data_IF_114021625059
#
_entry.id   IF_114021625059
#
_cell.length_a   1.000
_cell.length_b   1.000
_cell.length_c   1.000
_cell.angle_alpha   90.00
_cell.angle_beta   90.00
_cell.angle_gamma   90.00
#
_symmetry.space_group_name_H-M   'P 1'
#
loop_
_entity.id
_entity.type
_entity.pdbx_description
1 polymer ?
#
# COMPACT_ATOMS: atom_id res chain seq x y z
N UNK A 1 32.36 -18.22 20.27
CA UNK A 1 32.69 -18.77 19.51
C UNK A 1 31.93 -19.19 19.05
N UNK A 2 31.68 -19.32 17.29
CA UNK A 2 30.40 -19.97 16.91
C UNK A 2 31.09 -21.59 16.57
N UNK A 3 30.58 -22.92 16.88
CA UNK A 3 30.57 -23.80 16.89
C UNK A 3 30.60 -24.04 15.50
N UNK A 4 31.27 -25.04 15.21
CA UNK A 4 31.42 -25.20 13.60
C UNK A 4 30.79 -26.34 13.19
N UNK A 5 29.10 -26.37 12.89
CA UNK A 5 28.33 -27.45 13.32
C UNK A 5 27.97 -28.39 11.87
N UNK A 6 28.91 -28.17 10.85
CA UNK A 6 28.96 -28.85 9.61
C UNK A 6 30.28 -29.32 9.05
N UNK A 7 31.67 -28.83 9.60
CA UNK A 7 33.10 -29.59 9.39
C UNK A 7 32.79 -30.70 8.40
N UNK A 8 32.51 -31.36 9.60
CA UNK A 8 32.31 -33.04 9.15
C UNK A 8 31.88 -33.10 7.88
N UNK A 9 31.09 -32.52 6.96
CA UNK A 9 30.48 -32.65 5.94
C UNK A 9 30.69 -31.87 4.95
N UNK A 10 30.93 -32.67 3.82
CA UNK A 10 31.41 -31.49 2.27
C UNK A 10 29.98 -30.46 1.74
N UNK A 11 30.35 -29.23 1.52
CA UNK A 11 29.22 -28.52 1.40
C UNK A 11 28.73 -28.98 0.15
N UNK A 12 27.46 -28.95 0.30
CA UNK A 12 26.27 -29.26 -1.01
C UNK A 12 25.77 -28.21 -1.67
N UNK A 13 26.24 -28.07 -2.89
CA UNK A 13 26.03 -27.19 -3.91
C UNK A 13 24.37 -27.31 -4.58
N UNK A 14 24.26 -25.98 -4.85
CA UNK A 14 22.44 -26.02 -5.63
C UNK A 14 22.00 -27.10 -6.66
N UNK A 15 23.19 -27.62 -7.32
CA UNK A 15 23.51 -29.13 -8.68
C UNK A 15 23.02 -29.96 -7.80
N UNK A 16 23.84 -30.54 -6.56
CA UNK A 16 23.35 -31.66 -6.05
C UNK A 16 22.14 -31.59 -5.47
N UNK A 17 21.70 -29.94 -4.45
CA UNK A 17 20.26 -30.10 -4.42
C UNK A 17 19.33 -30.79 -5.29
N UNK A 18 19.26 -29.90 -6.77
CA UNK A 18 18.71 -30.11 -8.31
C UNK A 18 18.53 -31.21 -8.20
N UNK A 19 19.46 -31.98 -8.10
CA UNK A 19 19.83 -33.70 -8.43
C UNK A 19 18.77 -34.52 -8.07
N UNK A 20 19.43 -34.14 -6.48
CA UNK A 20 18.00 -34.87 -5.57
C UNK A 20 16.39 -34.81 -5.63
N UNK A 21 16.53 -33.25 -5.86
CA UNK A 21 14.80 -33.19 -5.90
C UNK A 21 14.70 -33.94 -7.38
N UNK A 22 15.14 -33.87 -8.31
CA UNK A 22 14.82 -34.39 -9.82
C UNK A 22 14.48 -35.98 -9.95
N UNK A 23 15.78 -36.48 -8.75
CA UNK A 23 15.32 -38.13 -8.09
C UNK A 23 14.16 -38.21 -8.25
N UNK A 24 13.67 -37.93 -6.69
CA UNK A 24 12.47 -37.94 -5.67
C UNK A 24 11.22 -37.02 -6.96
N UNK A 25 11.31 -36.38 -8.11
CA UNK A 25 10.06 -36.36 -8.81
C UNK A 25 9.77 -37.65 -9.42
N UNK A 26 10.62 -38.92 -9.52
CA UNK A 26 10.21 -40.21 -10.07
C UNK A 26 9.60 -39.86 -11.47
N UNK A 27 10.79 -38.96 -12.59
CA UNK A 27 10.07 -38.98 -13.57
C UNK A 27 9.29 -37.52 -14.24
N UNK A 28 8.32 -36.76 -12.91
CA UNK A 28 8.10 -36.07 -12.97
C UNK A 28 8.38 -34.26 -13.39
N UNK A 29 8.71 -33.59 -14.45
CA UNK A 29 9.32 -32.90 -14.90
C UNK A 29 9.14 -31.35 -13.97
N UNK A 30 10.74 -30.83 -13.46
CA UNK A 30 11.02 -30.08 -12.46
C UNK A 30 10.85 -28.81 -12.82
N UNK A 31 10.18 -28.10 -13.61
CA UNK A 31 9.90 -26.87 -13.97
C UNK A 31 8.17 -26.56 -13.75
N UNK A 32 7.76 -27.56 -14.43
CA UNK A 32 6.33 -28.14 -14.20
C UNK A 32 5.74 -28.35 -12.61
N UNK A 33 6.55 -29.62 -11.89
CA UNK A 33 6.15 -29.62 -10.86
C UNK A 33 6.34 -28.89 -9.33
N UNK A 34 7.01 -27.85 -9.29
CA UNK A 34 7.93 -27.35 -8.38
C UNK A 34 8.09 -25.87 -8.27
N UNK A 35 8.09 -25.34 -9.90
CA UNK A 35 8.57 -23.94 -10.02
C UNK A 35 6.94 -23.31 -10.17
N UNK A 36 6.93 -22.22 -9.23
CA UNK A 36 5.22 -21.43 -9.31
C UNK A 36 6.07 -20.28 -9.87
N UNK A 37 4.85 -20.12 -11.25
CA UNK A 37 4.97 -19.07 -11.92
C UNK A 37 3.91 -18.18 -11.43
N UNK A 38 4.60 -16.99 -10.74
CA UNK A 38 3.49 -16.17 -10.25
C UNK A 38 2.91 -15.12 -11.53
N UNK A 39 1.96 -14.49 -10.92
CA UNK A 39 1.24 -13.14 -11.83
C UNK A 39 2.28 -12.01 -12.52
N UNK A 40 3.38 -11.65 -11.92
CA UNK A 40 4.22 -10.87 -12.48
C UNK A 40 5.41 -11.71 -12.99
N UNK A 41 5.28 -12.61 -13.69
CA UNK A 41 6.15 -13.37 -14.36
C UNK A 41 7.41 -13.70 -13.48
N UNK A 42 7.32 -13.74 -12.71
CA UNK A 42 8.49 -14.57 -11.91
C UNK A 42 8.19 -15.84 -11.32
N UNK A 43 9.37 -16.66 -11.73
CA UNK A 43 10.06 -17.68 -11.17
C UNK A 43 10.52 -18.29 -10.22
N UNK A 44 9.30 -18.81 -8.66
CA UNK A 44 9.46 -18.79 -7.47
C UNK A 44 10.37 -20.28 -7.58
N UNK A 45 11.14 -20.22 -7.61
CA UNK A 45 12.21 -21.61 -6.89
C UNK A 45 11.99 -22.71 -5.67
N UNK A 46 12.05 -23.70 -5.72
CA UNK A 46 11.32 -24.70 -4.52
C UNK A 46 12.77 -24.19 -3.34
N UNK A 47 13.97 -23.69 -3.68
CA UNK A 47 15.17 -23.62 -2.80
C UNK A 47 15.72 -22.63 -3.16
N UNK A 48 16.64 -21.52 -2.67
CA UNK A 48 17.58 -20.79 -2.88
C UNK A 48 19.31 -21.18 -2.21
N UNK A 49 20.10 -20.42 -2.91
CA UNK A 49 21.45 -21.32 -2.44
C UNK A 49 22.37 -20.12 -2.93
N UNK A 50 23.67 -19.84 -2.17
CA UNK A 50 24.51 -19.25 -1.76
C UNK A 50 25.44 -19.00 -2.96
N UNK A 51 25.44 -19.91 -4.03
CA UNK A 51 26.22 -20.71 -4.82
C UNK A 51 25.84 -19.70 -6.16
N UNK A 52 23.83 -19.26 -6.08
CA UNK A 52 23.45 -18.88 -7.31
C UNK A 52 23.19 -17.46 -6.71
N UNK A 53 24.26 -17.15 -5.56
CA UNK A 53 23.42 -15.62 -4.92
C UNK A 53 24.50 -15.01 -5.60
N UNK A 54 23.99 -13.79 -6.63
CA UNK A 54 24.96 -12.53 -7.10
C UNK A 54 25.44 -11.65 -6.06
N UNK A 55 24.28 -10.82 -5.77
CA UNK A 55 23.85 -9.47 -4.80
C UNK A 55 22.85 -9.20 -4.07
N UNK A 56 23.07 -8.69 -2.63
CA UNK A 56 21.83 -8.14 -2.18
C UNK A 56 21.59 -6.66 -2.57
N UNK A 57 20.09 -6.61 -2.49
CA UNK A 57 19.69 -5.19 -2.79
C UNK A 57 20.66 -4.23 -1.58
N UNK A 58 20.61 -3.34 -2.04
CA UNK A 58 20.87 -2.29 -1.07
C UNK A 58 19.42 -1.32 -0.41
N UNK A 59 18.75 -1.68 0.43
CA UNK A 59 17.70 -0.97 0.74
C UNK A 59 17.62 -1.14 2.58
N UNK A 60 18.19 0.83 2.51
CA UNK A 60 18.21 0.96 3.97
C UNK A 60 16.71 1.09 4.74
N UNK A 61 16.39 0.85 5.47
CA UNK A 61 15.12 0.75 6.36
C UNK A 61 15.01 0.73 7.63
N UNK A 62 14.35 1.08 7.92
CA UNK A 62 13.98 1.51 9.68
C UNK A 62 12.80 0.92 9.89
N UNK A 63 12.47 -0.72 9.78
CA UNK A 63 11.26 -1.00 10.10
C UNK A 63 11.72 -1.47 11.65
N UNK A 64 12.20 -1.08 12.01
CA UNK A 64 11.84 -0.88 14.02
C UNK A 64 11.21 0.10 14.56
N UNK A 65 11.37 1.35 13.71
CA UNK A 65 10.84 2.73 14.01
C UNK A 65 9.13 2.75 13.46
N UNK A 66 8.69 1.91 12.98
CA UNK A 66 7.40 2.21 12.29
C UNK A 66 6.27 2.66 13.24
N UNK A 67 5.51 3.54 12.78
CA UNK A 67 5.02 4.04 13.33
C UNK A 67 3.13 3.55 13.48
N UNK A 68 2.34 3.13 14.59
CA UNK A 68 1.50 2.58 14.42
C UNK A 68 0.17 4.09 14.30
N UNK A 69 -0.31 3.92 12.77
CA UNK A 69 -1.20 5.08 12.05
C UNK A 69 -2.43 4.71 12.62
N UNK A 70 -3.00 5.21 12.89
CA UNK A 70 -5.30 5.45 13.15
C UNK A 70 -5.50 6.06 12.43
N UNK A 71 -6.58 5.86 11.04
CA UNK A 71 -7.19 6.66 10.44
C UNK A 71 -8.54 7.31 11.32
N UNK A 72 -9.01 8.16 10.68
CA UNK A 72 -9.89 9.21 11.51
C UNK A 72 -10.55 9.53 10.10
N UNK A 73 -11.62 9.38 9.85
CA UNK A 73 -12.87 10.51 9.07
C UNK A 73 -12.65 11.67 9.74
N UNK A 74 -13.01 12.36 9.11
CA UNK A 74 -13.26 13.71 9.96
C UNK A 74 -14.59 14.39 9.69
N UNK A 75 -15.60 13.84 9.96
CA UNK A 75 -17.31 14.10 9.51
C UNK A 75 -17.63 15.53 10.72
N UNK A 76 -17.61 15.06 11.95
CA UNK A 76 -17.94 16.35 13.21
C UNK A 76 -16.68 16.65 13.93
N UNK A 77 -15.88 17.68 13.80
CA UNK A 77 -14.53 18.00 14.80
C UNK A 77 -14.67 17.26 15.81
N UNK A 78 -15.81 17.85 17.11
CA UNK A 78 -15.60 17.80 18.36
C UNK A 78 -15.21 16.36 18.50
N UNK A 79 -16.49 15.35 17.84
CA UNK A 79 -16.14 13.74 17.89
C UNK A 79 -14.79 13.45 17.66
N UNK A 80 -14.55 13.87 16.19
CA UNK A 80 -12.79 13.59 15.74
C UNK A 80 -11.96 13.95 17.06
N UNK A 81 -12.30 15.09 17.36
CA UNK A 81 -10.58 15.69 18.38
C UNK A 81 -11.08 14.12 19.72
N UNK A 82 -12.40 13.79 20.28
CA UNK A 82 -12.12 12.85 20.98
C UNK A 82 -11.69 11.61 20.71
N UNK A 83 -12.13 10.95 19.75
CA UNK A 83 -11.62 9.92 18.96
C UNK A 83 -10.01 9.64 19.05
N UNK A 84 -8.98 10.96 18.36
CA UNK A 84 -7.95 11.28 18.01
C UNK A 84 -7.68 10.98 20.01
N UNK A 85 -7.69 11.64 20.65
CA UNK A 85 -7.11 11.64 22.12
C UNK A 85 -7.29 10.63 22.39
N UNK A 86 -8.65 9.59 22.23
CA UNK A 86 -8.76 7.91 22.84
C UNK A 86 -7.59 7.07 22.49
N UNK A 87 -7.43 7.59 21.03
CA UNK A 87 -6.85 6.40 20.55
C UNK A 87 -5.16 6.41 20.58
N UNK A 88 -4.77 8.07 21.00
CA UNK A 88 -3.14 7.99 21.40
C UNK A 88 -3.33 7.76 22.63
N UNK A 89 -4.40 7.61 23.45
CA UNK A 89 -4.17 6.84 24.55
C UNK A 89 -3.72 5.76 24.81
N UNK A 90 -4.30 5.01 23.38
CA UNK A 90 -4.56 3.94 23.46
C UNK A 90 -3.66 2.77 22.83
N UNK A 91 -2.24 3.87 22.42
CA UNK A 91 -0.94 3.16 22.01
C UNK A 91 -0.72 3.73 20.49
N UNK A 92 -2.19 4.60 19.75
CA UNK A 92 -1.73 4.70 18.52
C UNK A 92 -0.28 5.91 18.50
N UNK A 93 0.67 5.69 17.67
CA UNK A 93 1.64 6.59 17.50
C UNK A 93 1.33 7.77 16.73
N UNK A 94 0.40 7.83 15.58
CA UNK A 94 0.91 8.57 14.56
C UNK A 94 -0.92 8.38 14.26
N UNK A 95 -1.90 9.75 13.62
CA UNK A 95 -3.29 9.76 13.14
C UNK A 95 -3.14 10.77 11.87
N UNK A 96 -3.71 9.86 11.06
CA UNK A 96 -4.08 10.28 9.56
C UNK A 96 -5.41 10.88 9.67
N UNK A 97 -5.91 12.04 9.48
CA UNK A 97 -7.62 12.55 8.96
C UNK A 97 -7.64 13.09 7.67
N UNK A 98 -9.11 12.42 7.00
CA UNK A 98 -9.40 12.49 6.36
C UNK A 98 -10.50 13.53 6.35
N UNK A 99 -10.05 14.97 5.60
CA UNK A 99 -10.80 15.56 5.54
C UNK A 99 -11.46 16.00 4.23
N UNK A 100 -12.75 16.30 4.31
CA UNK A 100 -13.79 16.21 3.12
C UNK A 100 -13.99 17.63 2.37
N UNK A 101 -13.47 18.78 3.28
CA UNK A 101 -14.22 20.43 2.89
C UNK A 101 -12.88 21.10 3.62
N UNK A 102 -12.28 22.13 2.74
CA UNK A 102 -11.62 23.35 3.39
C UNK A 102 -12.25 24.17 4.50
N UNK A 103 -13.45 24.24 4.86
CA UNK A 103 -14.37 25.13 5.61
C UNK A 103 -13.98 23.92 6.93
N UNK A 104 -13.63 22.96 7.04
CA UNK A 104 -13.34 22.05 8.42
C UNK A 104 -12.00 23.12 9.18
N UNK A 105 -12.77 23.26 10.39
CA UNK A 105 -11.92 23.85 11.67
C UNK A 105 -10.64 23.45 11.70
N UNK A 106 -9.70 23.45 10.73
CA UNK A 106 -8.46 22.52 11.29
C UNK A 106 -6.90 22.81 12.90
N UNK A 107 -7.65 24.04 13.25
CA UNK A 107 -7.12 24.51 13.81
C UNK A 107 -7.62 23.95 15.51
N UNK A 108 -8.86 23.93 15.60
CA UNK A 108 -9.69 23.66 16.57
C UNK A 108 -9.74 21.88 16.61
N UNK A 109 -9.91 21.34 15.71
CA UNK A 109 -9.33 19.63 15.40
C UNK A 109 -8.15 19.41 16.34
N UNK A 110 -6.76 20.20 15.98
CA UNK A 110 -5.30 20.01 16.47
C UNK A 110 -4.88 20.76 17.98
N UNK A 111 -6.12 21.79 18.37
CA UNK A 111 -5.28 22.48 19.35
C UNK A 111 -5.44 21.72 20.33
N UNK A 112 -6.04 21.03 21.06
CA UNK A 112 -5.92 19.90 21.73
C UNK A 112 -5.28 18.73 21.88
N UNK A 113 -4.71 18.20 20.94
CA UNK A 113 -4.29 16.98 20.57
C UNK A 113 -2.92 17.30 21.00
N UNK A 114 -1.98 15.73 21.94
CA UNK A 114 -0.69 15.98 22.26
C UNK A 114 0.57 15.55 21.07
N UNK A 115 0.56 16.39 20.11
CA UNK A 115 1.64 16.25 18.80
C UNK A 115 2.46 16.33 18.35
N UNK A 116 3.26 16.83 20.03
CA UNK A 116 5.00 17.31 19.64
C UNK A 116 5.60 15.78 19.42
N UNK A 117 6.40 16.59 18.28
CA UNK A 117 7.28 14.77 17.83
C UNK A 117 6.41 13.90 16.88
N UNK A 118 4.69 14.00 16.80
CA UNK A 118 4.36 12.72 16.23
C UNK A 118 4.22 13.25 15.02
N UNK A 119 4.05 12.19 14.33
CA UNK A 119 3.28 12.05 12.61
C UNK A 119 1.58 12.60 12.62
N UNK A 120 1.87 13.47 11.82
CA UNK A 120 0.32 13.52 11.33
C UNK A 120 0.18 13.78 9.80
N UNK A 121 -0.94 12.54 9.45
CA UNK A 121 -1.12 12.43 8.01
C UNK A 121 -2.70 13.39 7.77
N UNK A 122 -2.35 14.25 6.28
CA UNK A 122 -4.13 14.81 6.09
C UNK A 122 -4.28 14.11 4.93
N UNK A 123 -5.38 12.96 4.57
CA UNK A 123 -5.96 13.67 3.02
C UNK A 123 -6.80 14.21 2.94
N UNK A 124 -6.91 15.02 1.87
CA UNK A 124 -7.60 16.35 1.86
C UNK A 124 -8.56 15.91 0.40
N UNK A 125 -9.34 16.21 0.43
CA UNK A 125 -10.79 15.66 -1.03
C UNK A 125 -10.56 16.86 -1.40
N UNK A 126 -9.65 18.16 -1.05
CA UNK A 126 -9.69 19.06 -2.19
C UNK A 126 -8.17 19.85 -2.23
N UNK A 127 -7.69 20.87 -2.77
CA UNK A 127 -6.82 21.61 -2.78
C UNK A 127 -6.90 23.03 -2.47
N UNK A 128 -6.24 23.61 -1.93
CA UNK A 128 -6.41 24.82 -1.04
C UNK A 128 -5.17 25.43 -0.47
N UNK A 129 -4.68 26.44 -1.23
CA UNK A 129 -3.82 26.83 -0.72
C UNK A 129 -3.73 27.78 0.61
N UNK A 130 -4.70 27.97 1.13
CA UNK A 130 -4.64 28.48 2.32
C UNK A 130 -4.72 27.69 3.56
N UNK A 131 -5.52 26.72 3.21
CA UNK A 131 -5.27 25.34 4.15
C UNK A 131 -4.39 24.82 4.68
N UNK A 132 -3.47 24.59 3.30
CA UNK A 132 -1.96 23.78 3.38
C UNK A 132 -1.18 25.00 3.73
N UNK A 133 -1.28 26.23 3.55
CA UNK A 133 -0.69 27.33 4.89
C UNK A 133 -0.88 26.77 6.26
N UNK A 134 -2.38 26.88 6.48
CA UNK A 134 -2.25 26.69 8.07
C UNK A 134 -1.57 25.86 8.63
N UNK A 135 -1.81 24.38 7.55
CA UNK A 135 -1.18 23.54 8.31
C UNK A 135 -0.02 23.49 8.65
N UNK A 136 1.06 24.32 7.58
CA UNK A 136 2.74 24.26 7.66
C UNK A 136 2.90 25.40 8.90
N UNK A 137 2.07 26.03 9.32
CA UNK A 137 2.03 27.00 10.73
C UNK A 137 1.73 26.06 11.42
N UNK A 138 0.93 25.06 11.85
CA UNK A 138 0.32 24.82 12.33
C UNK A 138 1.72 23.85 12.87
N UNK A 139 2.25 23.16 11.83
CA UNK A 139 3.37 21.69 12.28
C UNK A 139 4.38 22.38 12.85
N UNK A 140 4.75 23.72 12.78
CA UNK A 140 5.96 24.36 13.52
C UNK A 140 5.21 24.35 14.91
N UNK A 141 3.48 25.44 15.30
CA UNK A 141 3.58 25.55 16.33
C UNK A 141 3.32 24.29 17.45
N UNK A 142 2.77 23.13 16.75
CA UNK A 142 3.05 22.26 17.38
C UNK A 142 3.94 21.12 17.78
N UNK A 143 4.97 21.70 17.21
CA UNK A 143 6.87 20.83 16.85
C UNK A 143 6.81 19.23 16.31
N UNK A 144 5.70 19.22 15.06
CA UNK A 144 4.75 18.17 14.37
C UNK A 144 5.33 17.55 13.37
N UNK A 145 5.49 16.23 12.84
CA UNK A 145 5.84 16.03 11.41
C UNK A 145 4.49 15.83 10.78
N UNK A 146 3.77 17.04 10.08
CA UNK A 146 3.00 16.74 9.25
C UNK A 146 3.47 16.50 7.28
N UNK A 147 2.33 15.16 7.22
CA UNK A 147 2.18 15.03 5.83
C UNK A 147 0.99 15.58 5.40
N UNK A 148 0.89 16.31 4.52
CA UNK A 148 -0.25 16.62 3.87
C UNK A 148 -0.40 16.42 2.11
N UNK A 149 -1.34 15.03 2.37
CA UNK A 149 -0.93 13.79 1.16
C UNK A 149 -1.97 13.96 0.26
N UNK A 150 -1.25 15.82 -0.38
CA UNK A 150 -1.92 16.11 -1.82
C UNK A 150 -1.57 15.28 -3.21
N UNK A 151 -2.50 14.27 -3.73
CA UNK A 151 -2.18 13.19 -4.82
C UNK A 151 -3.58 13.96 -5.88
N UNK A 152 -2.94 15.01 -6.66
CA UNK A 152 -4.21 15.56 -7.84
C UNK A 152 -4.22 14.81 -9.24
N UNK A 153 -3.34 13.44 -8.98
CA UNK A 153 -2.91 12.90 -10.49
C UNK A 153 -3.62 11.54 -10.05
N UNK A 154 -3.77 11.54 -8.45
CA UNK A 154 -4.21 10.25 -8.42
C UNK A 154 -5.62 10.41 -8.09
N UNK A 155 -5.94 11.46 -7.69
CA UNK A 155 -7.53 11.97 -7.51
C UNK A 155 -7.86 11.85 -8.99
N UNK A 156 -7.59 12.50 -10.23
CA UNK A 156 -7.76 12.31 -11.77
C UNK A 156 -8.28 10.97 -11.95
N UNK A 157 -7.39 10.49 -11.57
CA UNK A 157 -6.88 8.77 -12.14
C UNK A 157 -8.46 8.29 -10.97
N UNK A 158 -8.84 8.36 -9.60
CA UNK A 158 -9.69 8.06 -9.33
C UNK A 158 -11.37 8.58 -9.68
N UNK A 159 -11.00 9.27 -10.02
CA UNK A 159 -12.55 10.32 -10.31
C UNK A 159 -12.62 10.83 -11.88
N UNK A 160 -11.67 10.86 -12.61
CA UNK A 160 -11.59 11.41 -13.63
C UNK A 160 -11.77 12.62 -14.57
N UNK A 161 -12.07 13.46 -12.85
CA UNK A 161 -11.78 14.44 -12.90
C UNK A 161 -10.14 15.46 -12.22
N UNK A 162 -9.91 16.57 -12.65
CA UNK A 162 -9.26 16.60 -11.79
C UNK A 162 -9.55 17.47 -10.22
N UNK A 163 -9.46 18.37 -9.39
CA UNK A 163 -9.93 18.74 -8.55
C UNK A 163 -10.16 20.26 -8.68
N UNK A 164 -11.31 20.82 -8.08
CA UNK A 164 -11.65 22.00 -8.80
C UNK A 164 -10.50 22.53 -7.94
N UNK A 165 -10.00 23.98 -8.87
CA UNK A 165 -9.11 25.33 -8.15
C UNK A 165 -10.35 26.10 -8.90
N UNK A 166 -9.77 27.66 -7.90
CA UNK A 166 -10.26 28.75 -8.54
C UNK A 166 -9.73 29.32 -9.39
N UNK A 167 -8.85 29.61 -9.78
CA UNK A 167 -8.33 30.33 -11.20
C UNK A 167 -7.03 29.61 -11.35
N UNK A 168 -6.25 28.53 -11.39
CA UNK A 168 -5.12 27.76 -11.87
C UNK A 168 -5.38 26.50 -12.12
N UNK A 169 -4.48 25.87 -12.69
CA UNK A 169 -4.34 23.94 -13.13
C UNK A 169 -4.05 24.02 -11.81
N UNK A 170 -4.12 22.49 -11.45
CA UNK A 170 -3.71 22.11 -10.46
C UNK A 170 -2.26 21.46 -10.18
N UNK A 171 -1.83 21.80 -11.46
CA UNK A 171 -0.03 22.03 -11.06
C UNK A 171 0.67 23.27 -10.94
N UNK A 172 0.12 24.50 -11.58
CA UNK A 172 0.42 25.22 -10.88
C UNK A 172 0.14 25.72 -9.34
N UNK A 173 -1.08 25.13 -8.93
CA UNK A 173 -1.68 25.41 -7.62
C UNK A 173 -0.46 24.72 -6.52
N UNK A 174 -0.04 23.27 -6.67
CA UNK A 174 1.09 22.49 -6.17
C UNK A 174 2.08 23.93 -5.95
N UNK A 175 2.42 23.85 -7.39
CA UNK A 175 3.83 25.05 -7.22
C UNK A 175 4.24 26.04 -6.44
N UNK A 176 2.55 26.55 -6.24
CA UNK A 176 2.53 27.65 -5.62
C UNK A 176 2.59 27.36 -4.07
N UNK A 177 1.76 26.14 -3.70
CA UNK A 177 1.85 25.77 -2.29
C UNK A 177 3.05 25.37 -1.73
N UNK A 178 4.29 24.90 -2.88
CA UNK A 178 5.39 24.06 -2.52
C UNK A 178 6.20 25.58 -2.08
N UNK A 179 5.85 26.40 -2.91
CA UNK A 179 6.96 27.62 -2.68
C UNK A 179 6.56 28.04 -1.12
N UNK A 180 5.29 27.95 -0.55
CA UNK A 180 4.90 29.16 0.16
C UNK A 180 4.77 27.89 1.21
N UNK A 181 5.16 26.75 1.21
CA UNK A 181 5.09 25.46 2.37
C UNK A 181 6.76 24.84 2.66
N UNK A 182 7.33 24.86 3.81
CA UNK A 182 8.57 23.98 3.75
C UNK A 182 8.77 23.36 5.00
N UNK A 183 7.59 23.17 5.90
CA UNK A 183 7.78 22.77 7.23
C UNK A 183 7.42 20.83 7.24
N UNK A 184 5.97 21.09 6.50
CA UNK A 184 5.70 19.81 5.63
C UNK A 184 6.17 19.07 4.32
N UNK A 185 5.58 17.84 4.48
CA UNK A 185 5.84 17.14 3.25
C UNK A 185 4.16 16.79 2.35
N UNK A 186 4.50 17.81 1.30
CA UNK A 186 3.34 17.87 0.70
C UNK A 186 2.66 17.16 -0.44
N UNK A 187 3.23 16.30 -0.68
CA UNK A 187 2.70 15.27 -1.97
C UNK A 187 2.81 14.16 -2.05
N UNK A 188 1.68 13.43 -2.06
CA UNK A 188 1.61 11.76 -2.32
C UNK A 188 1.28 10.87 -3.40
N UNK A 189 1.43 9.76 -3.32
CA UNK A 189 1.22 8.64 -4.58
C UNK A 189 0.24 7.69 -4.34
N UNK A 190 -0.79 7.57 -4.52
CA UNK A 190 -1.61 6.53 -3.81
C UNK A 190 -1.62 5.28 -4.43
N UNK A 191 -0.45 4.20 -4.33
CA UNK A 191 -0.66 2.83 -5.18
C UNK A 191 -1.95 1.81 -4.97
N UNK A 192 -2.20 2.17 -3.50
CA UNK A 192 -3.41 1.33 -3.11
C UNK A 192 -4.95 1.19 -4.48
N UNK A 193 -4.86 2.47 -4.68
CA UNK A 193 -5.44 2.76 -5.97
C UNK A 193 -5.32 1.51 -7.36
N UNK A 194 -3.95 1.25 -7.62
CA UNK A 194 -3.87 0.24 -8.69
C UNK A 194 -4.33 -1.02 -7.93
N UNK A 195 -3.45 -1.29 -6.96
CA UNK A 195 -3.75 -2.19 -6.17
C UNK A 195 -5.25 -3.04 -6.27
N UNK A 196 -6.21 -1.93 -5.54
CA UNK A 196 -7.52 -2.50 -5.53
C UNK A 196 -8.56 -2.27 -6.33
N UNK A 197 -7.75 -1.87 -7.54
CA UNK A 197 -8.28 -1.65 -8.63
C UNK A 197 -7.73 -3.08 -9.84
N UNK A 198 -6.63 -4.33 -9.26
CA UNK A 198 -6.42 -5.78 -9.42
C UNK A 198 -5.32 -5.26 -10.48
N UNK A 199 -4.20 -3.68 -10.40
CA UNK A 199 -3.07 -4.32 -10.84
C UNK A 199 -2.04 -5.05 -10.05
N UNK A 200 -0.91 -6.18 -11.21
CA UNK A 200 0.04 -6.77 -10.31
C UNK A 200 1.11 -5.92 -9.55
N UNK A 201 1.87 -6.67 -8.70
CA UNK A 201 2.66 -5.85 -7.97
C UNK A 201 3.88 -5.18 -8.86
N UNK A 202 4.30 -5.31 -9.64
CA UNK A 202 4.88 -4.76 -11.12
C UNK A 202 4.52 -3.34 -11.77
N UNK A 203 2.98 -3.84 -11.78
CA UNK A 203 2.68 -2.70 -12.39
C UNK A 203 2.32 -1.99 -11.13
N UNK A 204 2.15 -2.12 -10.00
CA UNK A 204 1.86 -1.30 -8.64
C UNK A 204 2.94 -0.05 -8.61
N UNK A 205 4.00 -0.95 -8.45
CA UNK A 205 5.59 -0.06 -8.62
C UNK A 205 5.44 1.13 -9.44
N UNK A 206 5.68 0.46 -11.19
CA UNK A 206 5.73 0.76 -11.90
C UNK A 206 4.68 2.49 -12.39
N UNK A 207 3.56 1.54 -12.07
CA UNK A 207 2.72 2.76 -12.01
C UNK A 207 2.84 4.06 -11.20
N UNK A 208 3.31 3.82 -9.73
CA UNK A 208 3.30 4.90 -8.40
C UNK A 208 4.98 5.25 -8.86
N UNK A 209 6.04 4.74 -9.59
CA UNK A 209 7.46 5.72 -10.11
C UNK A 209 7.04 6.55 -10.97
N UNK A 210 6.16 6.23 -12.49
CA UNK A 210 5.65 6.77 -13.66
C UNK A 210 4.93 8.14 -12.86
N UNK A 211 3.79 7.84 -12.18
CA UNK A 211 3.10 8.57 -11.14
C UNK A 211 3.87 9.67 -10.78
N UNK A 212 4.83 9.54 -9.79
CA UNK A 212 6.03 10.10 -8.91
C UNK A 212 6.82 10.75 -9.72
N UNK A 213 6.95 10.47 -11.57
CA UNK A 213 7.68 11.48 -12.39
C UNK A 213 7.20 11.94 -12.97
N UNK A 214 5.46 12.05 -12.63
CA UNK A 214 5.19 13.38 -13.28
C UNK A 214 5.26 14.49 -12.63
N UNK A 215 5.49 14.23 -11.20
CA UNK A 215 5.30 15.38 -9.95
C UNK A 215 6.89 15.98 -10.20
N UNK A 216 7.75 15.08 -10.32
CA UNK A 216 9.05 15.55 -10.46
C UNK A 216 9.24 16.61 -11.62
N UNK A 217 9.11 16.32 -12.50
CA UNK A 217 9.33 16.71 -14.14
C UNK A 217 8.42 18.05 -13.51
N UNK A 218 7.49 18.27 -12.93
CA UNK A 218 6.09 19.80 -12.98
C UNK A 218 6.58 20.41 -11.88
N UNK A 219 6.73 20.02 -11.05
CA UNK A 219 7.05 20.88 -9.84
C UNK A 219 8.47 20.90 -9.29
N UNK A 220 8.79 22.44 -9.72
CA UNK A 220 10.04 22.64 -9.59
C UNK A 220 10.91 22.28 -8.05
N UNK A 221 10.53 22.86 -7.08
CA UNK A 221 10.58 22.12 -5.91
C UNK A 221 9.41 21.52 -4.96
N UNK A 222 9.65 19.87 -5.02
CA UNK A 222 9.42 19.20 -3.55
C UNK A 222 9.93 19.58 -2.36
N UNK A 223 8.86 19.89 -1.34
CA UNK A 223 9.47 20.03 0.23
C UNK A 223 9.37 18.60 0.88
N UNK A 224 10.34 18.22 1.33
CA UNK A 224 10.89 17.11 1.79
C UNK A 224 10.46 15.47 1.47
N UNK A 225 9.74 15.18 1.83
CA UNK A 225 9.48 13.41 1.12
C UNK A 225 8.27 13.47 0.32
N UNK A 226 7.90 12.50 -0.20
CA UNK A 226 7.24 11.87 -1.12
C UNK A 226 6.51 10.96 -0.34
N UNK A 227 5.05 10.77 -0.03
CA UNK A 227 4.37 9.95 0.82
C UNK A 227 4.18 9.01 -0.26
N UNK A 228 4.59 7.70 -0.25
CA UNK A 228 3.91 6.45 -0.74
C UNK A 228 3.18 5.47 -0.36
N UNK A 229 1.39 5.85 -0.50
CA UNK A 229 0.09 5.00 0.16
C UNK A 229 0.21 4.14 -0.45
N UNK A 230 0.18 3.26 0.23
CA UNK A 230 1.00 1.40 -0.18
C UNK A 230 -0.18 0.33 0.27
N UNK A 231 -0.90 -0.09 -0.50
CA UNK A 231 -1.92 -1.16 -0.07
C UNK A 231 -1.23 -2.78 0.18
N UNK A 232 -1.73 -3.40 1.01
CA UNK A 232 -0.27 -4.31 1.08
C UNK A 232 -1.81 -6.08 1.34
N UNK A 233 -1.13 -7.03 0.35
CA UNK A 233 -1.81 -8.27 0.20
C UNK A 233 -1.83 -9.45 1.08
N UNK A 234 -2.10 -10.27 0.72
CA UNK A 234 -1.61 -11.79 1.42
C UNK A 234 -0.64 -12.58 0.84
N UNK A 235 0.10 -11.84 -0.40
CA UNK A 235 1.07 -12.77 -0.55
C UNK A 235 2.64 -12.17 -0.04
N UNK A 236 2.64 -12.66 1.64
CA UNK A 236 3.62 -12.01 2.13
C UNK A 236 4.80 -11.88 1.95
N UNK A 237 5.49 -12.86 1.41
CA UNK A 237 7.38 -12.76 0.52
C UNK A 237 6.91 -11.28 -0.25
N UNK A 238 5.86 -11.29 -1.32
CA UNK A 238 6.33 -10.58 -2.82
C UNK A 238 5.91 -9.06 -1.92
N UNK A 239 5.03 -9.18 -0.79
CA UNK A 239 4.64 -7.89 -0.09
C UNK A 239 5.40 -7.53 0.32
N UNK A 240 6.73 -8.01 0.60
CA UNK A 240 8.11 -7.43 1.68
C UNK A 240 8.92 -7.25 0.74
N UNK A 241 8.86 -7.41 -0.47
CA UNK A 241 9.84 -7.39 -1.79
C UNK A 241 9.64 -6.15 -2.48
N UNK A 242 8.01 -6.08 -2.50
CA UNK A 242 7.46 -4.83 -3.11
C UNK A 242 8.26 -3.38 -2.33
N UNK A 243 7.78 -3.37 -1.12
CA UNK A 243 8.36 -2.17 -0.27
C UNK A 243 9.85 -1.82 -0.55
N UNK A 244 10.70 -2.85 -0.35
CA UNK A 244 11.95 -2.77 -0.60
C UNK A 244 12.09 -2.46 -2.13
N UNK A 245 11.58 -2.76 -3.17
CA UNK A 245 12.03 -2.69 -4.58
C UNK A 245 11.71 -1.33 -4.47
N UNK A 246 10.52 -0.82 -4.62
CA UNK A 246 9.91 0.65 -4.02
C UNK A 246 10.70 1.32 -3.77
N UNK A 247 11.26 1.47 -2.69
CA UNK A 247 12.07 2.29 -2.48
C UNK A 247 13.37 2.65 -3.09
N UNK A 248 14.26 1.79 -3.02
CA UNK A 248 15.15 1.59 -4.17
C UNK A 248 15.33 2.11 -4.87
N UNK A 249 13.62 1.53 -6.10
CA UNK A 249 13.62 2.55 -7.39
C UNK A 249 13.40 3.68 -7.42
N UNK A 250 12.54 4.43 -6.43
CA UNK A 250 12.40 5.89 -5.94
C UNK A 250 13.67 6.74 -5.43
N UNK A 251 14.64 6.18 -4.96
CA UNK A 251 15.79 6.40 -4.84
C UNK A 251 16.10 6.52 -6.00
N UNK A 252 16.88 5.26 -6.93
CA UNK A 252 17.41 5.85 -8.32
C UNK A 252 16.72 6.50 -9.20
N UNK A 253 15.61 7.05 -9.31
CA UNK A 253 14.75 7.89 -9.99
C UNK A 253 14.84 8.90 -9.55
N UNK A 254 15.10 9.61 -7.99
CA UNK A 254 14.94 11.01 -7.86
C UNK A 254 16.54 11.20 -8.11
N UNK A 255 17.65 10.23 -7.65
CA UNK A 255 18.73 10.75 -8.44
C UNK A 255 18.82 11.30 -9.56
N UNK A 256 18.51 10.95 -10.60
CA UNK A 256 18.21 11.50 -12.24
C UNK A 256 17.95 13.37 -12.13
N UNK A 257 17.12 13.59 -11.05
CA UNK A 257 16.84 14.68 -11.17
C UNK A 257 17.78 15.49 -10.30
N UNK A 258 18.69 15.18 -9.59
CA UNK A 258 19.65 15.84 -9.16
C UNK A 258 19.15 16.08 -7.41
N UNK A 259 18.36 15.34 -6.91
CA UNK A 259 17.89 15.81 -5.74
C UNK A 259 17.75 14.27 -4.86
N UNK A 260 18.26 14.67 -3.59
CA UNK A 260 18.39 13.44 -2.08
C UNK A 260 16.74 13.51 -1.68
N UNK A 261 15.97 13.48 -2.40
CA UNK A 261 14.54 13.06 -2.24
C UNK A 261 14.13 11.44 -1.80
N UNK A 262 14.10 11.54 -0.38
CA UNK A 262 13.79 10.17 0.75
C UNK A 262 12.17 10.37 0.01
N UNK A 263 11.69 8.58 0.32
CA UNK A 263 10.11 8.17 0.64
C UNK A 263 9.84 7.99 1.26
N UNK A 264 8.92 8.36 1.81
CA UNK A 264 8.07 7.80 3.09
C UNK A 264 6.46 6.89 2.66
N UNK A 265 6.90 5.51 3.77
CA UNK A 265 5.98 4.68 3.13
C UNK A 265 4.81 4.44 4.16
N UNK A 266 3.27 4.61 3.86
CA UNK A 266 2.38 4.85 4.14
C UNK A 266 1.44 3.47 4.40
N UNK A 267 1.75 2.42 4.47
CA UNK A 267 0.79 1.20 4.23
C UNK A 267 -0.42 0.81 5.04
N UNK A 268 -1.11 0.11 4.55
CA UNK A 268 -2.33 -0.06 4.76
C UNK A 268 -2.97 -1.20 4.06
N UNK A 269 -3.43 -2.32 5.07
CA UNK A 269 -4.20 -3.72 3.96
C UNK A 269 -4.74 -3.49 3.18
N UNK A 270 -4.67 -4.03 2.08
CA UNK A 270 -5.88 -3.92 0.47
C UNK A 270 -7.22 -4.26 1.14
N UNK A 271 -7.82 -4.05 0.47
CA UNK A 271 -9.55 -3.81 0.39
C UNK A 271 -9.94 -5.05 -0.66
N UNK A 272 -8.54 -5.35 -1.15
CA UNK A 272 -9.32 -6.47 -2.78
C UNK A 272 -9.86 -7.88 -2.05
N UNK A 273 -9.00 -8.12 -1.03
CA UNK A 273 -8.66 -9.60 -0.37
C UNK A 273 -10.14 -9.94 0.67
N UNK A 274 -10.87 -8.46 0.81
CA UNK A 274 -11.50 -8.35 2.18
C UNK A 274 -13.02 -8.81 1.78
N UNK A 275 -13.46 -9.76 2.78
CA UNK A 275 -14.96 -10.29 2.69
C UNK A 275 -16.06 -9.90 3.33
N UNK A 276 -16.78 -9.93 3.22
CA UNK A 276 -18.07 -9.42 4.21
C UNK A 276 -18.99 -10.57 4.74
N UNK A 277 -18.59 -11.81 4.23
CA UNK A 277 -18.89 -13.54 5.00
C UNK A 277 -17.94 -13.64 5.68
N UNK A 278 -17.97 -14.44 6.38
CA UNK A 278 -16.72 -15.12 7.10
C UNK A 278 -15.61 -14.12 7.74
N UNK A 279 -16.28 -12.72 7.99
CA UNK A 279 -15.45 -11.30 8.24
C UNK A 279 -14.52 -11.31 9.35
N UNK A 280 -14.28 -12.34 10.08
CA UNK A 280 -13.40 -12.38 11.30
C UNK A 280 -12.06 -13.27 10.37
N UNK A 281 -12.15 -13.95 9.46
CA UNK A 281 -10.81 -14.39 8.52
C UNK A 281 -10.39 -12.84 8.09
N UNK A 282 -10.94 -11.52 7.85
CA UNK A 282 -10.58 -10.75 7.50
C UNK A 282 -9.27 -10.49 8.71
N UNK A 283 -9.40 -10.43 9.97
CA UNK A 283 -8.32 -9.86 10.85
C UNK A 283 -7.20 -11.08 10.62
N UNK A 284 -7.33 -12.08 10.23
CA UNK A 284 -5.74 -13.40 9.97
C UNK A 284 -5.44 -12.79 8.84
N UNK A 285 -6.37 -12.16 7.71
CA UNK A 285 -5.92 -11.45 6.72
C UNK A 285 -4.86 -10.45 7.14
N UNK A 286 -5.25 -9.40 7.98
CA UNK A 286 -4.51 -8.11 8.07
C UNK A 286 -3.42 -8.24 9.14
N UNK A 287 -3.80 -9.13 9.92
CA UNK A 287 -2.03 -9.72 10.94
C UNK A 287 -1.24 -9.88 9.53
N UNK A 288 -1.44 -10.72 8.70
CA UNK A 288 -0.50 -10.93 7.98
C UNK A 288 0.33 -9.96 6.93
N UNK A 289 -0.77 -9.02 6.48
CA UNK A 289 -0.45 -8.07 5.71
C UNK A 289 0.64 -7.14 6.67
N UNK A 290 -0.23 -6.29 8.07
CA UNK A 290 0.37 -5.65 8.24
C UNK A 290 2.19 -5.97 8.92
N UNK A 291 1.99 -7.61 8.70
CA UNK A 291 3.31 -8.21 9.63
C UNK A 291 4.76 -7.53 8.13
N UNK A 292 3.98 -8.34 7.00
CA UNK A 292 4.96 -8.09 5.64
C UNK A 292 5.03 -6.24 5.46
N UNK A 293 3.85 -5.54 5.80
CA UNK A 293 4.48 -4.10 5.48
C UNK A 293 5.83 -3.82 6.73
N UNK A 294 5.71 -4.39 7.64
CA UNK A 294 6.60 -3.68 8.92
C UNK A 294 7.81 -4.20 8.46
N UNK A 295 8.00 -5.61 7.76
CA UNK A 295 9.16 -6.52 7.62
C UNK A 295 9.30 -5.79 6.08
N UNK A 296 8.70 -5.17 5.29
CA UNK A 296 8.76 -4.80 4.16
C UNK A 296 9.88 -3.16 4.34
N UNK A 297 9.69 -2.99 5.43
CA UNK A 297 9.80 -1.13 6.03
C UNK A 297 8.93 -0.33 5.86
N UNK A 298 8.00 -0.53 6.15
CA UNK A 298 7.07 0.63 6.29
C UNK A 298 7.15 1.46 7.08
N UNK A 299 7.13 2.81 7.24
CA UNK A 299 7.72 3.86 7.69
C UNK A 299 6.59 4.19 8.95
N UNK A 300 5.19 4.40 8.44
CA UNK A 300 4.02 3.69 9.43
C UNK A 300 3.02 2.71 8.60
N UNK A 301 2.14 2.51 9.62
CA UNK A 301 1.05 0.94 9.08
C UNK A 301 0.12 1.53 9.97
N UNK A 302 -1.44 2.12 8.92
CA UNK A 302 -2.26 2.03 9.29
C UNK A 302 -3.34 0.75 8.74
N UNK A 303 -3.56 0.34 9.49
CA UNK A 303 -4.36 -1.28 9.81
C UNK A 303 -5.73 -0.90 9.36
N UNK A 304 -6.44 -1.86 9.05
CA UNK A 304 -8.37 -1.75 8.61
C UNK A 304 -8.80 -2.35 9.76
N UNK A 305 -9.98 -2.11 9.75
CA UNK A 305 -11.24 -2.45 11.17
C UNK A 305 -11.40 -3.70 10.03
N UNK A 306 -11.63 -5.28 10.79
CA UNK A 306 -12.09 -6.26 10.22
C UNK A 306 -13.58 -6.20 9.31
N UNK A 307 -14.52 -4.83 9.98
CA UNK A 307 -15.40 -4.93 9.74
C UNK A 307 -15.78 -3.33 8.71
N UNK A 308 -14.95 -3.14 8.45
CA UNK A 308 -14.69 -1.48 8.14
C UNK A 308 -15.50 -1.42 6.57
N UNK A 309 -15.84 -2.60 6.20
CA UNK A 309 -16.63 -2.31 4.77
C UNK A 309 -18.14 -2.19 4.66
N UNK A 310 -18.36 -3.04 5.69
CA UNK A 310 -19.96 -3.23 6.15
C UNK A 310 -20.28 -2.39 7.46
N UNK A 311 -19.26 -1.94 8.32
CA UNK A 311 -19.84 -1.06 9.30
C UNK A 311 -19.43 0.41 9.38
N UNK A 312 -20.20 1.26 9.96
CA UNK A 312 -19.67 2.79 10.39
C UNK A 312 -18.02 2.41 11.40
N UNK A 313 -17.40 3.32 11.34
CA UNK A 313 -15.99 3.25 12.38
C UNK A 313 -16.96 3.44 13.93
N UNK A 314 -16.22 2.42 14.66
CA UNK A 314 -16.42 1.70 15.64
C UNK A 314 -15.27 1.65 16.35
N UNK A 315 -15.28 2.00 18.36
CA UNK A 315 -14.52 1.37 18.49
C UNK A 315 -13.28 0.14 18.84
N UNK A 316 -14.73 -0.85 18.68
CA UNK A 316 -14.54 -2.20 18.89
C UNK A 316 -13.24 -2.70 17.67
N UNK A 317 -13.51 -2.41 16.25
CA UNK A 317 -12.98 -2.32 15.25
C UNK A 317 -11.84 -1.55 15.28
N UNK A 318 -11.45 -0.29 15.49
CA UNK A 318 -10.32 0.16 15.52
C UNK A 318 -9.41 -0.65 16.90
N UNK A 319 -10.30 -0.80 17.79
CA UNK A 319 -9.23 -1.34 18.62
C UNK A 319 -8.66 -2.75 18.63
N UNK A 320 -9.38 -3.81 16.99
CA UNK A 320 -8.85 -4.79 17.34
C UNK A 320 -7.47 -4.42 16.12
N UNK A 321 -7.62 -3.39 14.96
CA UNK A 321 -6.94 -3.31 14.15
C UNK A 321 -5.70 -2.14 14.78
N UNK A 322 -5.37 -1.75 15.99
CA UNK A 322 -5.33 -1.27 16.86
C UNK A 322 -4.20 -2.42 17.39
N UNK A 323 -5.00 -3.16 17.95
CA UNK A 323 -3.83 -4.14 18.90
C UNK A 323 -2.98 -5.17 18.45
N UNK A 324 -3.64 -5.72 17.08
CA UNK A 324 -2.44 -6.24 15.89
C UNK A 324 -1.71 -5.45 15.90
N UNK A 325 -1.50 -4.11 15.67
CA UNK A 325 -0.38 -4.00 15.75
C UNK A 325 0.78 -3.71 16.71
N UNK A 326 -0.28 -3.31 18.02
CA UNK A 326 0.74 -3.41 19.36
C UNK A 326 1.73 -4.70 19.72
N UNK A 327 0.85 -5.50 19.40
CA UNK A 327 0.81 -7.26 19.38
C UNK A 327 2.08 -7.58 19.08
N UNK A 328 2.17 -6.96 17.55
CA UNK A 328 3.61 -7.54 16.41
C UNK A 328 4.49 -6.27 17.01
N UNK A 329 3.85 -5.04 17.53
CA UNK A 329 5.23 -4.58 17.99
C UNK A 329 6.04 -5.24 19.19
N UNK A 330 5.11 -4.95 21.04
CA UNK A 330 5.70 -5.30 21.70
C UNK A 330 5.60 -6.22 22.39
N UNK A 331 5.23 -7.48 21.58
CA UNK A 331 4.39 -9.05 22.06
C UNK A 331 5.71 -10.00 21.01
N UNK A 332 5.56 -9.64 20.00
CA UNK A 332 6.60 -10.17 18.66
C UNK A 332 7.72 -9.39 18.55
N UNK A 333 8.19 -8.29 19.53
CA UNK A 333 9.22 -7.70 19.10
C UNK A 333 9.43 -7.27 18.03
N UNK A 334 8.11 -7.07 16.94
CA UNK A 334 9.08 -6.30 15.65
C UNK A 334 9.76 -5.12 15.48
N UNK A 335 9.87 -4.28 16.56
CA UNK A 335 10.72 -2.82 17.22
C UNK A 335 12.14 -3.46 17.35
N UNK A 336 12.52 -4.59 17.01
CA UNK A 336 14.16 -4.48 17.98
C UNK A 336 15.40 -5.01 16.68
N UNK A 337 14.65 -4.95 15.59
CA UNK A 337 16.14 -5.09 14.28
C UNK A 337 15.38 -4.10 13.02
N UNK A 338 16.02 -3.52 12.29
CA UNK A 338 15.87 -2.65 11.32
C UNK A 338 15.58 -3.64 9.79
N UNK A 339 16.32 -4.72 9.64
CA UNK A 339 16.74 -5.62 8.80
C UNK A 339 16.35 -6.74 8.50
N UNK A 340 15.30 -7.08 9.21
CA UNK A 340 14.56 -8.35 9.44
C UNK A 340 14.85 -9.40 8.42
N UNK A 341 14.66 -8.84 7.63
CA UNK A 341 14.56 -9.56 5.91
C UNK A 341 15.62 -9.36 4.90
N UNK A 342 16.57 -8.77 5.53
CA UNK A 342 17.77 -8.64 4.45
C UNK A 342 18.87 -9.94 5.05
N UNK A 343 19.32 -10.34 3.57
CA UNK A 343 20.65 -11.38 3.49
C UNK A 343 19.52 -12.67 2.93
N UNK A 344 17.86 -12.72 3.53
CA UNK A 344 17.33 -13.55 3.12
C UNK A 344 17.35 -14.42 1.29
N UNK A 345 18.26 -15.21 1.08
CA UNK A 345 18.39 -15.40 -0.63
C UNK A 345 17.25 -15.39 -1.28
N UNK A 346 15.84 -15.22 -0.88
CA UNK A 346 14.54 -15.52 -1.15
C UNK A 346 13.83 -14.32 -1.80
N UNK A 347 14.31 -13.32 -0.64
CA UNK A 347 13.33 -12.00 -0.63
C UNK A 347 14.69 -11.09 -1.37
N UNK A 348 15.90 -11.19 -1.31
CA UNK A 348 16.76 -10.40 -2.26
C UNK A 348 16.23 -10.64 -3.15
N UNK A 349 16.39 -12.22 -4.03
CA UNK A 349 16.18 -12.25 -5.21
C UNK A 349 14.70 -12.18 -6.00
N UNK A 350 13.90 -11.79 -5.13
CA UNK A 350 12.43 -11.52 -5.22
C UNK A 350 12.33 -9.97 -5.56
N UNK A 351 12.90 -9.12 -4.54
CA UNK A 351 13.32 -7.37 -4.56
C UNK A 351 14.17 -7.23 -5.43
N UNK A 352 14.96 -7.83 -6.15
CA UNK A 352 15.96 -7.40 -7.12
C UNK A 352 14.46 -7.86 -8.78
N UNK A 353 14.38 -8.79 -8.67
CA UNK A 353 13.33 -9.49 -10.32
C UNK A 353 12.30 -8.48 -10.27
N UNK A 354 11.55 -8.10 -9.00
CA UNK A 354 10.35 -7.22 -8.90
C UNK A 354 10.70 -5.74 -9.60
N UNK A 355 11.95 -5.24 -8.95
CA UNK A 355 12.42 -3.94 -9.24
C UNK A 355 12.55 -3.52 -10.72
N UNK A 356 13.81 -4.77 -11.33
CA UNK A 356 14.21 -5.17 -12.89
C UNK A 356 12.84 -4.90 -13.50
N UNK A 357 11.88 -5.52 -13.75
CA UNK A 357 10.64 -6.15 -14.54
C UNK A 357 9.88 -4.68 -14.13
N UNK A 358 9.46 -3.74 -12.96
CA UNK A 358 9.12 -2.81 -13.04
C UNK A 358 9.78 -1.87 -13.22
N UNK A 359 10.63 -1.64 -13.28
CA UNK A 359 11.88 -0.60 -13.62
C UNK A 359 11.93 -0.53 -15.45
N UNK A 360 11.65 -1.75 -16.43
CA UNK A 360 11.36 -2.06 -17.44
C UNK A 360 9.60 -1.38 -17.51
N UNK A 361 8.87 -1.74 -16.76
CA UNK A 361 7.82 -1.07 -17.67
C UNK A 361 7.77 0.96 -16.85
N UNK A 362 8.15 0.63 -15.88
CA UNK A 362 8.67 2.38 -15.66
C UNK A 362 9.10 2.63 -16.92
N UNK A 363 10.61 2.44 -17.39
CA UNK A 363 11.18 2.94 -18.62
C UNK A 363 9.67 2.85 -20.02
N UNK A 364 9.24 1.73 -20.22
CA UNK A 364 8.38 1.74 -21.32
C UNK A 364 7.15 2.79 -21.10
N UNK A 365 6.44 3.29 -19.94
CA UNK A 365 5.42 4.35 -19.93
C UNK A 365 6.06 5.37 -20.32
N UNK A 366 7.40 5.75 -19.65
CA UNK A 366 8.27 7.29 -20.30
C UNK A 366 8.69 7.41 -21.37
N UNK A 367 8.47 6.21 -22.40
CA UNK A 367 8.70 6.15 -23.70
C UNK A 367 7.97 6.41 -24.60
N UNK A 368 6.92 6.16 -24.15
CA UNK A 368 5.37 6.04 -24.78
C UNK A 368 4.66 7.34 -24.50
N UNK A 369 5.39 8.52 -23.47
CA UNK A 369 4.95 10.02 -23.42
C UNK A 369 4.56 10.08 -22.02
N UNK A 370 4.68 9.12 -21.22
CA UNK A 370 4.67 9.48 -19.27
C UNK A 370 3.17 8.92 -18.91
N UNK A 371 3.02 8.03 -17.41
CA UNK A 371 1.86 8.21 -17.14
C UNK A 371 0.64 8.77 -17.07
N UNK A 372 0.34 10.07 -17.12
CA UNK A 372 -0.39 11.45 -17.20
C UNK A 372 -1.25 11.01 -19.19
N UNK A 373 -0.23 10.44 -20.08
CA UNK A 373 -0.79 10.30 -21.41
C UNK A 373 -0.71 9.10 -21.79
N UNK A 374 -0.46 8.09 -21.03
CA UNK A 374 -1.16 6.69 -20.95
C UNK A 374 -2.47 6.55 -19.84
N UNK A 375 -2.50 7.47 -18.89
CA UNK A 375 -3.97 7.32 -18.53
C UNK A 375 -4.80 8.26 -19.32
N UNK A 376 -4.58 9.13 -19.80
CA UNK A 376 -5.25 9.69 -20.46
C UNK A 376 -6.33 9.15 -21.67
N UNK A 377 -5.28 8.53 -22.45
CA UNK A 377 -5.97 7.34 -23.84
C UNK A 377 -6.68 5.95 -23.29
N UNK A 378 -6.15 5.69 -21.89
CA UNK A 378 -7.06 4.64 -21.64
C UNK A 378 -6.16 3.47 -21.36
N UNK A 379 -4.44 3.49 -21.68
CA UNK A 379 -4.05 2.17 -21.48
C UNK A 379 -3.53 1.89 -19.81
N UNK A 380 -3.50 2.66 -19.16
CA UNK A 380 -3.02 2.40 -17.92
C UNK A 380 -4.44 1.79 -17.47
N UNK A 381 -5.27 2.16 -16.97
CA UNK A 381 -6.69 1.27 -17.55
C UNK A 381 -6.73 0.25 -17.94
N UNK A 382 -6.51 0.02 -19.13
CA UNK A 382 -6.80 -1.21 -19.98
C UNK A 382 -5.89 -2.42 -19.46
N UNK A 383 -4.74 -2.02 -18.89
CA UNK A 383 -3.58 -2.91 -18.16
C UNK A 383 -4.39 -3.36 -17.03
N UNK A 384 -4.71 -2.87 -16.27
CA UNK A 384 -5.24 -3.15 -14.83
C UNK A 384 -6.40 -3.88 -15.25
N UNK A 385 -7.08 -3.80 -15.88
CA UNK A 385 -8.26 -4.41 -16.55
C UNK A 385 -7.74 -5.69 -16.44
N UNK A 386 -7.11 -5.58 -17.89
CA UNK A 386 -6.56 -7.37 -17.95
C UNK A 386 -5.87 -8.38 -17.05
N UNK A 387 -5.34 -7.66 -16.16
CA UNK A 387 -4.77 -7.95 -14.99
C UNK A 387 -5.80 -8.46 -13.46
N UNK A 388 -6.90 -7.86 -13.80
CA UNK A 388 -7.99 -7.85 -12.62
C UNK A 388 -8.91 -8.75 -13.05
N UNK A 389 -8.64 -8.98 -14.26
CA UNK A 389 -9.96 -10.19 -15.06
C UNK A 389 -9.10 -11.18 -14.96
N UNK A 390 -7.57 -11.85 -15.27
CA UNK A 390 -7.15 -13.00 -14.72
C UNK A 390 -6.94 -13.35 -13.18
N UNK A 391 -6.90 -12.39 -12.58
CA UNK A 391 -7.29 -12.51 -11.07
C UNK A 391 -8.34 -12.98 -10.83
N UNK A 392 -9.69 -12.66 -11.78
CA UNK A 392 -10.84 -12.99 -11.45
C UNK A 392 -10.70 -14.37 -11.45
N UNK A 393 -10.62 -14.84 -13.13
CA UNK A 393 -10.57 -16.07 -13.63
C UNK A 393 -10.10 -17.37 -12.39
N UNK A 394 -8.81 -16.55 -11.97
CA UNK A 394 -7.99 -17.41 -11.03
C UNK A 394 -8.75 -17.76 -9.42
N UNK A 395 -9.76 -16.64 -9.41
CA UNK A 395 -10.52 -16.81 -7.86
C UNK A 395 -12.15 -17.60 -8.22
N UNK A 396 -12.45 -17.36 -9.45
CA UNK A 396 -13.52 -18.14 -9.88
C UNK A 396 -13.35 -19.49 -10.11
N UNK A 397 -12.21 -19.64 -10.45
CA UNK A 397 -11.52 -21.10 -10.52
C UNK A 397 -10.83 -21.94 -9.66
N UNK A 398 -11.02 -20.83 -8.36
CA UNK A 398 -10.66 -21.48 -7.15
C UNK A 398 -9.00 -21.41 -7.13
N UNK A 399 -8.30 -21.52 -7.95
CA UNK A 399 -6.70 -21.51 -7.40
C UNK A 399 -6.45 -20.06 -7.03
N UNK A 400 -7.16 -18.58 -7.13
CA UNK A 400 -7.18 -17.96 -5.76
C UNK A 400 -7.78 -17.95 -4.90
N UNK A 401 -7.46 -18.29 -3.72
CA UNK A 401 -8.40 -18.98 -2.51
C UNK A 401 -8.93 -17.60 -1.65
N UNK A 402 -9.81 -17.54 -1.31
CA UNK A 402 -10.31 -16.43 -0.16
C UNK A 402 -11.22 -17.53 0.61
N UNK A 403 -10.62 -18.29 2.02
CA UNK A 403 -11.06 -18.91 2.47
C UNK A 403 -12.66 -18.35 3.17
N UNK A 404 -13.15 -18.98 3.73
CA UNK A 404 -15.03 -18.57 4.25
C UNK A 404 -15.90 -18.32 3.04
N UNK A 405 -14.95 -17.82 1.81
CA UNK A 405 -15.63 -17.28 0.66
C UNK A 405 -15.71 -18.08 -0.56
N UNK A 406 -14.71 -18.43 -1.37
CA UNK A 406 -15.12 -19.35 -2.50
C UNK A 406 -14.46 -20.51 -2.09
N UNK A 407 -14.10 -20.63 -0.99
CA UNK A 407 -13.11 -21.95 -0.47
C UNK A 407 -13.83 -22.11 0.86
N UNK A 408 -14.49 -23.55 1.35
CA UNK A 408 -15.45 -23.64 2.61
C UNK A 408 -16.05 -22.74 2.97
N UNK A 409 -16.82 -21.79 2.10
CA UNK A 409 -18.49 -20.99 2.92
C UNK A 409 -19.04 -21.35 3.74
N UNK A 410 -18.96 -21.04 4.80
CA UNK A 410 -20.40 -21.46 5.67
C UNK A 410 -21.71 -20.59 5.07
N UNK A 411 -22.44 -21.62 5.23
CA UNK A 411 -24.05 -21.45 4.17
C UNK A 411 -24.70 -20.88 5.24
N UNK A 412 -24.59 -21.24 6.81
CA UNK A 412 -25.81 -20.34 7.49
C UNK A 412 -25.36 -19.04 7.66
N UNK A 413 -24.17 -18.28 7.50
CA UNK A 413 -24.24 -16.89 7.58
C UNK A 413 -24.69 -15.98 6.84
N UNK A 414 -25.14 -15.20 7.38
CA UNK A 414 -26.32 -14.32 6.59
C UNK A 414 -26.21 -12.33 7.07
N UNK A 415 -25.55 -11.86 6.41
CA UNK A 415 -24.93 -10.33 6.11
C UNK A 415 -26.59 -9.65 5.75
N UNK A 416 -27.19 -9.67 5.32
CA UNK A 416 -28.04 -8.65 4.91
C UNK A 416 -28.42 -7.90 5.47
N UNK A 417 -28.89 -7.95 6.92
CA UNK A 417 -29.79 -7.42 8.06
C UNK A 417 -28.19 -6.97 9.51
N UNK A 418 -27.31 -7.20 8.47
CA UNK A 418 -26.16 -6.19 9.21
C UNK A 418 -25.04 -5.20 8.48
N UNK A 419 -25.14 -4.97 7.02
CA UNK A 419 -24.69 -3.68 6.42
C UNK A 419 -25.50 -2.74 6.78
N UNK A 420 -24.46 -1.78 7.70
CA UNK A 420 -24.83 -0.28 7.57
C UNK A 420 -24.14 0.53 6.56
N UNK A 421 -23.16 -0.24 5.93
CA UNK A 421 -22.30 0.26 4.57
C UNK A 421 -23.14 -0.10 3.34
N UNK A 422 -22.50 0.76 2.41
CA UNK A 422 -22.53 -0.62 1.04
C UNK A 422 -21.59 -0.62 0.49
N UNK A 423 -20.65 -2.08 0.47
CA UNK A 423 -19.65 -2.67 0.47
C UNK A 423 -18.95 -3.07 -1.02
N UNK A 424 -20.01 -2.57 -1.97
CA UNK A 424 -19.95 -2.53 -3.32
C UNK A 424 -20.21 -1.71 -4.14
N UNK A 425 -19.52 -1.43 -5.50
CA UNK A 425 -18.97 -0.67 -6.16
C UNK A 425 -20.22 0.08 -6.69
N UNK A 426 -19.93 1.69 -6.56
CA UNK A 426 -21.56 2.67 -6.58
C UNK A 426 -21.51 3.11 -8.52
N UNK A 427 -22.39 2.64 -8.84
CA UNK A 427 -22.36 3.21 -10.42
C UNK A 427 -22.93 4.85 -10.35
N UNK A 428 -22.24 6.14 -10.59
CA UNK A 428 -22.42 6.96 -10.68
C UNK A 428 -22.10 8.02 -11.72
N UNK A 429 -23.52 8.17 -12.72
CA UNK A 429 -23.39 8.14 -13.90
C UNK A 429 -23.02 9.99 -13.94
N UNK A 430 -21.35 10.45 -14.58
CA UNK A 430 -21.22 11.80 -14.65
C UNK A 430 -20.59 12.22 -15.92
N UNK A 431 -19.96 13.38 -16.44
CA UNK A 431 -19.13 13.28 -17.47
C UNK A 431 -17.66 13.51 -16.43
N UNK A 432 -16.63 12.92 -17.54
CA UNK A 432 -15.43 12.23 -16.74
C UNK A 432 -14.43 13.00 -17.94
N UNK A 433 -13.70 13.99 -17.80
CA UNK A 433 -12.22 13.86 -18.95
C UNK A 433 -11.43 12.83 -19.46
N UNK A 434 -12.00 11.40 -17.94
CA UNK A 434 -10.94 10.17 -18.50
C UNK A 434 -11.54 9.29 -17.58
N UNK A 435 -11.75 7.73 -18.30
CA UNK A 435 -12.77 7.03 -17.48
C UNK A 435 -11.69 6.29 -16.32
N UNK A 436 -12.61 6.33 -15.20
CA UNK A 436 -11.88 6.10 -14.00
C UNK A 436 -11.45 5.04 -13.55
N UNK A 437 -10.24 4.87 -13.13
CA UNK A 437 -10.08 3.34 -12.49
C UNK A 437 -10.94 2.76 -10.89
N UNK A 438 -11.24 2.00 -11.16
CA UNK A 438 -12.11 1.55 -10.23
C UNK A 438 -11.56 0.50 -8.82
N UNK A 439 -11.98 0.62 -7.71
CA UNK A 439 -11.21 -0.30 -7.06
C UNK A 439 -12.77 -1.59 -7.05
N UNK A 440 -12.09 -2.81 -6.95
CA UNK A 440 -12.89 -3.44 -6.94
C UNK A 440 -12.58 -5.02 -6.04
N UNK A 441 -13.14 -5.35 -5.34
CA UNK A 441 -12.89 -6.61 -4.78
C UNK A 441 -13.07 -8.25 -5.04
N UNK A 442 -12.41 -9.61 -5.25
CA UNK A 442 -12.38 -10.70 -6.03
C UNK A 442 -13.81 -11.24 -5.32
N UNK A 443 -14.00 -10.48 -4.34
CA UNK A 443 -15.42 -11.69 -3.41
C UNK A 443 -16.60 -11.08 -4.03
N UNK A 444 -16.68 -9.89 -4.31
CA UNK A 444 -17.89 -8.58 -4.64
C UNK A 444 -18.88 -8.84 -5.37
N UNK A 445 -19.06 -9.83 -6.34
CA UNK A 445 -19.87 -10.89 -7.44
C UNK A 445 -20.80 -11.98 -6.85
N UNK A 446 -19.71 -12.76 -6.44
CA UNK A 446 -19.97 -13.84 -5.37
C UNK A 446 -20.78 -13.08 -4.20
N UNK A 447 -20.78 -12.31 -3.31
CA UNK A 447 -21.34 -11.28 -2.16
C UNK A 447 -22.54 -10.87 -2.64
N UNK A 448 -22.89 -10.40 -4.06
CA UNK A 448 -23.75 -9.77 -4.35
C UNK A 448 -24.56 -10.85 -4.96
N UNK A 449 -24.28 -11.80 -5.51
CA UNK A 449 -25.23 -12.90 -5.98
C UNK A 449 -25.95 -13.74 -4.44
N UNK A 450 -25.10 -13.61 -3.54
CA UNK A 450 -25.23 -14.76 -2.03
C UNK A 450 -26.49 -13.61 -1.62
N UNK A 451 -26.27 -12.18 -1.09
CA UNK A 451 -27.39 -11.67 -0.45
C UNK A 451 -28.65 -11.51 -1.19
N UNK A 452 -28.73 -11.84 -2.64
CA UNK A 452 -29.96 -11.73 -3.98
C UNK A 452 -30.41 -12.80 -2.90
N UNK A 453 -30.04 -14.34 -2.57
CA UNK A 453 -30.60 -15.66 -2.11
C UNK A 453 -30.60 -15.42 -0.70
N UNK A 454 -30.35 -14.41 0.17
CA UNK A 454 -30.95 -14.01 1.61
C UNK A 454 -32.09 -13.44 1.45
#
# INVERSE_FOLDING_TARGET
MATTLFDDFNPLSSKQWKQKIQFELDGADYNETVIWNSPEDIQVKPFYHIDEFSKAALVETKAADFKICQNIFVYDVDKSIQRALNTLERGAESLRFTIQNEKTDIQKLLENLPLENRIVYFNLNFISIDFVKLLDSLSIQKKSVFYCNLDPIGYFAREGNWFTTSDKNNFDTIDLISKSTTNLSLLSVDLGLYQNAGATITQQIAYSLAHANEYLNRVPKIPKQIVFQISVGSNYFFEIAKLRALRMLFKLIAAEYNTDLECHLLATPTKRNKTIYDYNVNMLRTTTECMSAILGGADAVANLPYDSLYHKDNEFGDRIARNQLLILKHESYFDKVNNPADGSYYIESLTMQLAEKSLALFKDIESNGGFLKLLNDGTIKKKIQESAAKEQDLFDSKKEVLLGTNKYPNKEDKMKHDLELFPFVKIKPRKTLITPIIEKRLAEKLEQERLELE
#
